data_IF_882749312682
#
_entry.id   IF_882749312682
#
_cell.length_a   1.000
_cell.length_b   1.000
_cell.length_c   1.000
_cell.angle_alpha   90.00
_cell.angle_beta   90.00
_cell.angle_gamma   90.00
#
_symmetry.space_group_name_H-M   'P 1'
#
loop_
_entity.id
_entity.type
_entity.pdbx_description
1 polymer ?
#
# COMPACT_ATOMS: atom_id res chain seq x y z
N UNK A 1 31.13 3.13 -9.77
CA UNK A 1 31.09 1.91 -9.08
C UNK A 1 29.68 1.31 -8.61
N UNK A 2 28.95 0.89 -9.82
CA UNK A 2 27.36 0.64 -9.54
C UNK A 2 27.61 -1.18 -9.11
N UNK A 3 28.71 -1.67 -9.15
CA UNK A 3 28.46 -3.25 -9.09
C UNK A 3 27.99 -3.64 -7.57
N UNK A 4 28.43 -3.30 -6.60
CA UNK A 4 28.53 -3.86 -5.02
C UNK A 4 26.88 -3.71 -4.95
N UNK A 5 26.11 -2.37 -5.16
CA UNK A 5 24.66 -2.94 -4.70
C UNK A 5 23.82 -3.38 -5.34
N UNK A 6 24.15 -4.20 -6.39
CA UNK A 6 23.46 -5.01 -7.48
C UNK A 6 23.90 -6.33 -6.58
N UNK A 7 24.67 -6.47 -6.45
CA UNK A 7 25.21 -7.68 -5.52
C UNK A 7 24.48 -8.08 -4.25
N UNK A 8 24.27 -6.99 -3.67
CA UNK A 8 23.57 -6.87 -2.37
C UNK A 8 22.67 -7.33 -2.38
N UNK A 9 21.91 -6.68 -3.62
CA UNK A 9 20.58 -6.62 -3.82
C UNK A 9 20.08 -8.72 -4.08
N UNK A 10 21.06 -9.29 -4.62
CA UNK A 10 21.08 -10.32 -5.31
C UNK A 10 21.20 -11.35 -4.02
N UNK A 11 22.12 -11.03 -3.30
CA UNK A 11 22.88 -11.89 -1.84
C UNK A 11 21.60 -11.65 -0.69
N UNK A 12 20.59 -10.64 -0.84
CA UNK A 12 19.47 -10.43 0.38
C UNK A 12 18.01 -11.19 -0.80
N UNK A 13 18.20 -11.97 -1.80
CA UNK A 13 17.03 -12.78 -2.01
C UNK A 13 16.03 -11.52 -3.42
N UNK A 14 16.65 -10.47 -3.97
CA UNK A 14 16.12 -9.77 -4.87
C UNK A 14 16.13 -10.79 -6.17
N UNK A 15 14.96 -10.96 -6.87
CA UNK A 15 15.55 -12.01 -8.10
C UNK A 15 16.20 -11.13 -9.12
N UNK A 16 17.28 -11.58 -9.64
CA UNK A 16 17.98 -11.13 -11.16
C UNK A 16 16.60 -10.31 -12.36
N UNK A 17 15.58 -10.87 -12.56
CA UNK A 17 14.49 -10.32 -13.12
C UNK A 17 14.13 -9.15 -12.79
N UNK A 18 14.10 -8.81 -11.12
CA UNK A 18 12.80 -7.50 -11.05
C UNK A 18 14.50 -6.75 -10.71
N UNK A 19 15.69 -6.97 -10.81
CA UNK A 19 16.75 -5.83 -10.80
C UNK A 19 16.14 -4.34 -11.15
N UNK A 20 16.39 -4.65 -12.48
CA UNK A 20 15.48 -3.12 -13.15
C UNK A 20 14.54 -2.60 -12.64
N UNK A 21 13.09 -3.32 -12.03
CA UNK A 21 12.33 -2.69 -11.69
C UNK A 21 12.17 -1.91 -10.59
N UNK A 22 13.22 -2.59 -9.37
CA UNK A 22 13.57 -1.51 -8.55
C UNK A 22 14.09 -0.92 -8.59
N UNK A 23 15.40 -0.88 -9.15
CA UNK A 23 16.14 0.57 -9.69
C UNK A 23 15.11 1.40 -10.08
N UNK A 24 14.49 1.03 -10.89
CA UNK A 24 13.72 2.17 -11.98
C UNK A 24 12.90 2.79 -10.02
N UNK A 25 12.20 1.82 -9.69
CA UNK A 25 11.36 2.08 -8.18
C UNK A 25 11.74 2.71 -7.41
N UNK A 26 13.14 2.99 -7.14
CA UNK A 26 13.80 3.39 -6.12
C UNK A 26 15.21 4.01 -6.60
N UNK A 27 15.66 5.42 -7.82
CA UNK A 27 17.42 4.87 -8.38
C UNK A 27 18.12 5.10 -7.25
N UNK A 28 17.83 5.73 -6.73
CA UNK A 28 19.20 6.49 -5.00
C UNK A 28 19.47 5.19 -4.33
N UNK A 29 18.72 3.90 -4.56
CA UNK A 29 19.35 2.53 -3.78
C UNK A 29 21.02 2.58 -4.02
N UNK A 30 21.20 2.80 -5.85
CA UNK A 30 22.43 2.59 -6.15
C UNK A 30 23.18 4.16 -5.79
N UNK A 31 23.30 4.53 -4.96
CA UNK A 31 23.86 5.52 -4.06
C UNK A 31 24.39 5.25 -3.00
N UNK A 32 22.87 4.59 -2.20
CA UNK A 32 23.08 4.13 -0.78
C UNK A 32 24.37 3.21 -0.27
N UNK A 33 24.70 3.58 1.19
CA UNK A 33 25.21 2.48 1.88
C UNK A 33 24.43 1.09 1.99
N UNK A 34 24.43 0.63 0.96
CA UNK A 34 23.21 -0.84 0.99
C UNK A 34 23.36 -1.78 2.06
N UNK A 35 24.10 -2.25 2.12
CA UNK A 35 24.52 -3.58 3.06
C UNK A 35 24.37 -3.82 4.17
N UNK A 36 24.37 -2.73 4.78
CA UNK A 36 23.80 -1.81 6.41
C UNK A 36 22.01 -1.68 6.42
N UNK A 37 22.02 -0.97 5.67
CA UNK A 37 20.76 -0.93 5.56
C UNK A 37 19.97 -2.27 5.31
N UNK A 38 19.96 -3.22 4.23
CA UNK A 38 19.48 -4.17 3.99
C UNK A 38 19.94 -5.61 5.44
N UNK A 39 20.55 -5.40 5.89
CA UNK A 39 20.83 -6.06 7.11
C UNK A 39 20.28 -5.70 8.31
N UNK A 40 20.12 -4.48 8.73
CA UNK A 40 19.10 -3.53 10.01
C UNK A 40 17.79 -3.90 9.22
N UNK A 41 17.04 -4.01 8.08
CA UNK A 41 15.58 -3.87 8.12
C UNK A 41 15.28 -5.57 7.95
N UNK A 42 16.06 -6.36 7.66
CA UNK A 42 15.99 -7.73 7.44
C UNK A 42 15.82 -8.23 9.02
N UNK A 43 16.89 -7.65 9.77
CA UNK A 43 16.51 -7.86 10.99
C UNK A 43 15.56 -7.74 11.88
N UNK A 44 15.04 -6.36 11.27
CA UNK A 44 14.00 -5.61 12.25
C UNK A 44 12.58 -6.46 11.97
N UNK A 45 12.85 -6.62 10.52
CA UNK A 45 11.23 -7.20 10.26
C UNK A 45 11.31 -8.75 10.33
N UNK A 46 12.23 -9.39 10.63
CA UNK A 46 12.61 -10.75 11.24
C UNK A 46 12.08 -10.50 12.59
N UNK A 47 12.47 -9.53 13.48
CA UNK A 47 11.74 -9.79 14.92
C UNK A 47 10.66 -9.07 15.08
N UNK A 48 9.71 -8.54 14.32
CA UNK A 48 8.68 -8.49 15.06
C UNK A 48 7.33 -9.00 13.95
N UNK A 49 8.10 -9.63 12.47
CA UNK A 49 6.69 -10.37 11.80
C UNK A 49 7.50 -11.91 11.59
N UNK A 50 8.59 -12.21 11.84
CA UNK A 50 8.91 -13.45 11.95
C UNK A 50 9.27 -13.63 10.14
N UNK A 51 10.15 -12.87 9.51
CA UNK A 51 10.18 -12.17 7.74
C UNK A 51 11.76 -13.29 7.54
N UNK A 52 11.44 -14.45 6.50
CA UNK A 52 12.67 -15.18 6.13
C UNK A 52 13.20 -14.47 4.98
N UNK A 53 14.62 -14.79 4.85
CA UNK A 53 15.27 -14.19 3.78
C UNK A 53 14.44 -13.88 2.35
N UNK A 54 14.01 -15.07 2.25
CA UNK A 54 13.18 -15.21 0.69
C UNK A 54 12.66 -13.79 0.75
N UNK A 55 11.19 -14.04 1.68
CA UNK A 55 9.88 -13.24 1.56
C UNK A 55 10.62 -11.16 1.82
N UNK A 56 11.48 -11.33 2.84
CA UNK A 56 12.35 -10.20 2.33
C UNK A 56 12.75 -9.47 1.55
N UNK A 57 13.22 -10.84 0.67
CA UNK A 57 13.57 -10.38 -0.99
C UNK A 57 12.16 -9.84 -1.88
N UNK A 58 11.21 -10.55 -1.59
CA UNK A 58 10.20 -10.05 -2.26
C UNK A 58 9.35 -8.93 -1.55
N UNK A 59 9.55 -8.39 -0.03
CA UNK A 59 9.15 -7.25 -0.04
C UNK A 59 10.20 -5.79 -0.57
N UNK A 60 11.49 -5.83 -0.57
CA UNK A 60 11.83 -5.36 -1.52
C UNK A 60 11.82 -5.13 -2.81
N UNK A 61 11.77 -6.26 -3.56
CA UNK A 61 11.00 -6.14 -4.87
C UNK A 61 9.83 -5.37 -5.14
N UNK A 62 8.73 -5.50 -3.96
CA UNK A 62 7.46 -4.50 -4.19
C UNK A 62 7.66 -3.26 -4.07
N UNK A 63 8.53 -3.13 -2.67
CA UNK A 63 8.67 -1.83 -2.32
C UNK A 63 10.40 -1.35 -1.86
N UNK A 64 11.56 -0.81 -2.69
CA UNK A 64 12.18 -0.69 -2.26
C UNK A 64 13.01 0.24 -1.12
N UNK A 65 12.01 0.96 -1.25
CA UNK A 65 12.17 1.86 -0.14
C UNK A 65 12.13 1.59 1.44
N UNK A 66 11.97 0.44 1.34
CA UNK A 66 11.57 -0.52 2.73
C UNK A 66 13.20 -0.07 3.36
N UNK A 67 13.95 -0.51 2.94
CA UNK A 67 15.06 -0.42 3.70
C UNK A 67 15.52 0.86 4.05
N UNK A 68 15.37 2.15 3.96
CA UNK A 68 15.27 3.50 4.36
C UNK A 68 14.36 3.75 5.20
N UNK A 69 13.07 2.98 5.66
CA UNK A 69 12.24 3.16 6.65
C UNK A 69 12.86 3.51 7.95
N UNK A 70 12.06 4.55 8.98
CA UNK A 70 12.92 4.35 10.51
C UNK A 70 12.51 3.24 11.20
N UNK A 71 13.18 2.67 11.77
CA UNK A 71 12.48 1.66 13.12
C UNK A 71 11.11 1.65 13.57
N UNK A 72 11.27 3.16 14.49
CA UNK A 72 9.93 3.48 15.49
C UNK A 72 8.34 3.07 14.70
N UNK A 73 8.39 4.38 13.20
CA UNK A 73 7.32 3.76 12.18
C UNK A 73 6.91 2.38 11.94
N UNK A 74 7.68 1.79 11.59
CA UNK A 74 7.30 -0.18 11.15
C UNK A 74 6.72 -0.67 12.35
N UNK A 75 7.64 -0.36 13.40
CA UNK A 75 7.08 -1.24 14.30
C UNK A 75 5.50 -0.71 15.10
N UNK A 76 5.36 0.42 14.90
CA UNK A 76 4.18 0.87 15.08
C UNK A 76 2.91 0.72 14.19
N UNK A 77 2.91 0.64 12.97
CA UNK A 77 2.20 0.27 12.18
C UNK A 77 1.98 -1.46 11.84
N UNK A 78 2.99 -2.36 12.40
CA UNK A 78 2.80 -3.59 13.06
C UNK A 78 2.06 -4.16 14.04
N UNK A 79 2.27 -3.19 15.20
CA UNK A 79 1.54 -3.25 16.39
C UNK A 79 0.27 -2.57 16.08
N UNK A 80 0.18 -1.65 15.24
CA UNK A 80 -1.23 -1.38 15.06
C UNK A 80 -2.39 -2.45 14.19
N UNK A 81 -1.28 -3.51 13.55
CA UNK A 81 -2.08 -4.11 13.02
C UNK A 81 -2.49 -5.30 13.68
N UNK A 82 -1.56 -5.94 14.48
CA UNK A 82 -1.51 -6.67 16.07
C UNK A 82 -3.01 -6.29 16.58
N UNK A 83 -2.63 -4.95 17.07
CA UNK A 83 -4.04 -4.41 17.63
C UNK A 83 -5.99 -4.75 17.03
N UNK A 84 -5.23 -4.26 15.68
CA UNK A 84 -6.68 -4.74 15.18
C UNK A 84 -6.69 -6.05 15.10
N UNK A 85 -6.55 -7.01 15.42
CA UNK A 85 -7.19 -8.58 15.60
C UNK A 85 -6.11 -8.95 14.66
N UNK A 86 -5.52 -8.91 13.82
CA UNK A 86 -4.73 -10.05 13.33
C UNK A 86 -3.74 -10.66 13.75
N UNK A 87 -3.43 -11.85 13.28
CA UNK A 87 -2.69 -12.67 14.21
C UNK A 87 -1.05 -12.35 13.35
N UNK A 88 -0.54 -12.78 14.11
CA UNK A 88 1.37 -12.62 13.35
C UNK A 88 1.32 -13.05 11.90
N UNK A 89 1.05 -14.10 11.61
CA UNK A 89 0.82 -14.92 10.46
C UNK A 89 0.26 -14.13 9.02
N UNK A 90 -1.06 -13.88 9.81
CA UNK A 90 -1.78 -12.54 8.80
C UNK A 90 -1.25 -11.49 8.77
N UNK A 91 -0.68 -10.61 10.01
CA UNK A 91 0.30 -9.27 9.44
C UNK A 91 1.78 -9.39 8.47
N UNK A 92 2.52 -10.45 8.67
CA UNK A 92 3.45 -10.95 8.02
C UNK A 92 3.02 -11.36 6.34
N UNK A 93 1.61 -12.21 6.00
CA UNK A 93 1.23 -11.92 4.77
C UNK A 93 0.49 -11.24 4.20
N UNK A 94 0.25 -9.71 4.99
CA UNK A 94 -0.06 -8.44 4.36
C UNK A 94 1.37 -7.56 4.27
N UNK A 95 2.49 -7.76 5.21
CA UNK A 95 3.52 -7.05 5.00
C UNK A 95 4.18 -7.46 3.47
N UNK A 96 4.03 -8.88 3.14
CA UNK A 96 4.96 -9.54 2.13
C UNK A 96 4.42 -8.85 0.79
N UNK A 97 2.91 -9.11 1.03
CA UNK A 97 2.15 -8.92 -0.59
C UNK A 97 2.07 -7.55 -0.61
N UNK A 98 1.77 -6.70 0.59
CA UNK A 98 1.61 -4.93 0.26
C UNK A 98 2.63 -4.32 1.43
N UNK A 99 4.03 -4.35 1.50
CA UNK A 99 4.91 -3.23 2.04
C UNK A 99 4.72 -2.16 2.66
N UNK A 100 3.55 -1.41 1.37
CA UNK A 100 3.84 -0.04 1.52
C UNK A 100 2.54 0.04 2.56
N UNK A 101 2.15 -0.53 3.51
CA UNK A 101 1.31 -0.53 4.77
C UNK A 101 2.33 -0.07 5.73
N UNK A 102 3.51 -0.09 5.70
CA UNK A 102 4.66 0.27 6.70
C UNK A 102 5.23 2.08 6.75
N UNK A 103 4.51 2.11 5.52
CA UNK A 103 4.83 3.57 5.05
C UNK A 103 4.08 5.17 4.83
N UNK A 104 2.82 4.69 5.32
CA UNK A 104 1.38 5.47 5.39
C UNK A 104 1.40 5.69 6.33
N UNK A 105 0.55 6.78 6.24
CA UNK A 105 -0.22 7.53 7.26
C UNK A 105 -1.19 6.85 8.53
N UNK A 106 -0.63 6.73 9.85
CA UNK A 106 -1.37 5.36 10.69
C UNK A 106 -2.61 6.36 11.01
N UNK A 107 -2.95 7.55 11.09
CA UNK A 107 -4.05 7.86 11.26
C UNK A 107 -5.34 7.56 10.56
N UNK A 108 -5.02 7.67 9.33
CA UNK A 108 -5.52 7.49 7.74
C UNK A 108 -6.07 6.19 8.32
N UNK A 109 -4.86 5.75 8.34
CA UNK A 109 -4.96 3.68 8.03
C UNK A 109 -6.20 3.37 9.78
N UNK A 110 -5.64 4.04 10.70
CA UNK A 110 -7.03 3.56 11.81
C UNK A 110 -8.58 4.15 11.21
N UNK A 111 -8.59 5.35 10.58
CA UNK A 111 -9.97 5.59 10.20
C UNK A 111 -10.47 4.90 9.38
N UNK A 112 -9.42 4.28 8.27
CA UNK A 112 -10.11 3.44 7.13
C UNK A 112 -10.41 2.00 7.95
N UNK A 113 -9.60 1.82 8.92
CA UNK A 113 -10.41 0.57 9.76
C UNK A 113 -11.45 0.57 10.35
N UNK A 114 -11.59 1.75 11.30
CA UNK A 114 -12.78 1.93 11.70
C UNK A 114 -14.32 2.21 11.15
N UNK A 115 -13.88 2.39 9.82
CA UNK A 115 -15.08 2.11 8.98
C UNK A 115 -15.35 0.75 8.39
N UNK A 116 -14.31 0.05 7.77
CA UNK A 116 -14.37 -1.39 7.51
C UNK A 116 -14.99 -2.04 8.24
N UNK A 117 -14.72 -1.88 9.46
CA UNK A 117 -14.98 -2.87 10.84
C UNK A 117 -16.32 -1.98 11.17
N UNK A 118 -16.30 -0.82 11.44
CA UNK A 118 -17.82 -0.54 11.89
C UNK A 118 -19.06 -0.65 11.09
N UNK A 119 -18.62 0.17 9.86
CA UNK A 119 -19.92 0.62 8.91
C UNK A 119 -19.72 -0.66 7.24
N UNK A 120 -18.59 -1.14 7.20
CA UNK A 120 -18.75 -2.06 6.19
C UNK A 120 -19.07 -3.32 6.43
N UNK A 121 -18.80 -4.21 8.18
CA UNK A 121 -18.76 -4.70 8.64
C UNK A 121 -18.59 -6.27 8.12
N UNK A 122 -17.21 -6.01 7.54
CA UNK A 122 -16.71 -7.34 6.37
C UNK A 122 -15.51 -7.52 7.65
N UNK A 123 -15.14 -9.51 7.15
CA UNK A 123 -14.41 -10.17 8.30
C UNK A 123 -12.87 -9.49 7.74
N UNK A 124 -12.15 -9.82 8.63
CA UNK A 124 -10.89 -9.22 8.69
C UNK A 124 -10.23 -9.84 7.68
N UNK A 125 -10.43 -11.18 7.00
CA UNK A 125 -9.57 -11.81 6.21
C UNK A 125 -9.65 -11.75 4.75
N UNK A 126 -10.67 -10.64 4.52
CA UNK A 126 -10.75 -9.61 3.63
C UNK A 126 -9.83 -8.66 3.46
N UNK A 127 -9.50 -8.22 4.63
CA UNK A 127 -7.95 -7.26 4.25
C UNK A 127 -6.92 -7.69 4.43
N UNK A 128 -6.59 -8.96 4.77
CA UNK A 128 -5.15 -9.89 4.16
C UNK A 128 -5.24 -10.54 3.14
N UNK A 129 -6.44 -10.44 2.77
CA UNK A 129 -7.01 -10.78 0.89
C UNK A 129 -6.20 -10.01 0.26
N UNK A 130 -7.18 -8.68 0.42
CA UNK A 130 -6.42 -7.15 0.09
C UNK A 130 -5.89 -6.17 0.77
N UNK A 131 -4.54 -6.47 1.21
CA UNK A 131 -4.17 -5.08 2.23
C UNK A 131 -4.17 -3.76 1.59
N UNK A 132 -4.11 -3.91 0.45
CA UNK A 132 -4.25 -2.64 -0.46
C UNK A 132 -5.12 -1.54 0.01
N UNK A 133 -6.83 -2.06 0.42
CA UNK A 133 -7.67 -1.24 1.04
C UNK A 133 -6.81 -0.23 1.64
N UNK A 134 -5.79 -0.40 2.49
CA UNK A 134 -6.02 1.21 3.32
C UNK A 134 -4.81 2.24 2.36
N UNK A 135 -4.27 1.68 1.21
CA UNK A 135 -3.74 2.58 -0.13
C UNK A 135 -4.66 3.54 -0.51
N UNK A 136 -6.35 3.14 -0.42
CA UNK A 136 -7.27 4.01 -1.14
C UNK A 136 -7.68 4.76 -0.21
N UNK A 137 -8.16 5.74 -0.80
CA UNK A 137 -8.64 7.20 0.18
C UNK A 137 -10.69 7.24 0.27
N UNK A 138 -10.16 7.05 1.76
CA UNK A 138 -11.27 6.71 2.64
C UNK A 138 -12.47 7.57 1.84
N UNK A 139 -12.55 8.83 1.92
CA UNK A 139 -13.86 9.67 1.59
C UNK A 139 -14.08 9.98 0.20
N UNK A 140 -12.90 9.67 -0.84
CA UNK A 140 -12.84 10.00 -2.20
C UNK A 140 -13.01 8.53 -2.38
N UNK A 141 -13.01 7.49 -2.40
CA UNK A 141 -13.13 6.12 -3.24
C UNK A 141 -13.84 5.00 -2.17
N UNK A 142 -13.44 4.84 -0.88
CA UNK A 142 -14.49 3.77 -0.33
C UNK A 142 -15.48 3.63 0.01
N UNK A 143 -15.82 5.03 1.10
CA UNK A 143 -17.11 5.07 1.42
C UNK A 143 -18.26 5.76 -0.32
N UNK A 144 -17.48 6.20 -0.92
CA UNK A 144 -18.68 6.35 -2.22
C UNK A 144 -18.80 5.18 -3.07
N UNK A 145 -18.04 4.12 -3.12
CA UNK A 145 -17.91 2.77 -4.06
C UNK A 145 -18.84 2.11 -2.92
N UNK A 146 -18.23 1.59 -1.33
CA UNK A 146 -19.23 1.15 -0.70
C UNK A 146 -20.29 1.28 -0.60
N UNK A 147 -21.28 2.54 -0.43
CA UNK A 147 -22.73 3.03 -0.50
C UNK A 147 -23.57 2.81 -1.68
N UNK A 148 -22.45 2.92 -3.11
CA UNK A 148 -23.54 2.59 -4.23
C UNK A 148 -23.50 1.36 -4.64
N UNK A 149 -22.82 0.22 -3.70
CA UNK A 149 -22.37 -1.55 -3.87
C UNK A 149 -23.85 -1.66 -2.81
N UNK A 150 -23.62 -1.46 -1.57
CA UNK A 150 -24.74 -1.81 -0.65
C UNK A 150 -26.11 -1.16 -1.23
N UNK A 151 -26.36 0.27 -1.76
CA UNK A 151 -27.83 0.34 -2.27
C UNK A 151 -28.18 -0.54 -3.21
N UNK A 152 -27.46 -1.29 -4.00
CA UNK A 152 -27.72 -2.12 -5.38
C UNK A 152 -27.92 -3.67 -4.07
N UNK A 153 -27.57 -3.95 -2.86
CA UNK A 153 -27.55 -4.93 -2.41
C UNK A 153 -26.53 -6.14 -2.66
N UNK A 154 -25.59 -5.26 -3.59
CA UNK A 154 -24.37 -6.57 -3.99
C UNK A 154 -23.49 -7.17 -2.90
N UNK A 155 -22.70 -8.24 -3.75
CA UNK A 155 -21.83 -8.56 -2.53
C UNK A 155 -20.74 -8.77 -3.30
N UNK A 156 -19.25 -8.42 -2.86
CA UNK A 156 -18.09 -8.33 -3.66
C UNK A 156 -16.82 -8.37 -2.93
N UNK A 157 -15.61 -9.03 -3.33
CA UNK A 157 -13.89 -8.21 -3.17
C UNK A 157 -14.25 -7.18 -2.83
N UNK A 158 -12.72 -6.99 -2.01
CA UNK A 158 -12.54 -5.51 -1.77
C UNK A 158 -11.40 -5.11 -2.92
N UNK A 159 -11.00 -6.12 -3.85
CA UNK A 159 -10.19 -6.11 -4.98
C UNK A 159 -11.43 -5.60 -6.15
N UNK A 160 -12.55 -6.13 -6.24
CA UNK A 160 -13.42 -6.04 -7.87
C UNK A 160 -14.05 -4.31 -6.89
N UNK A 161 -14.21 -4.04 -5.67
CA UNK A 161 -15.11 -3.09 -5.39
C UNK A 161 -13.62 -1.65 -5.79
N UNK A 162 -12.28 -1.86 -5.25
CA UNK A 162 -11.59 -1.15 -5.46
C UNK A 162 -10.31 -0.76 -6.26
N UNK A 163 -9.93 -2.18 -7.01
CA UNK A 163 -8.88 -2.05 -7.80
C UNK A 163 -9.86 -1.77 -9.26
N UNK A 164 -10.06 -0.62 -9.46
CA UNK A 164 -10.37 -0.57 -10.72
C UNK A 164 -10.43 1.55 -11.26
N UNK A 165 -10.71 2.55 -12.17
CA UNK A 165 -10.81 3.20 -12.53
C UNK A 165 -12.31 3.61 -12.28
N UNK A 166 -12.94 4.83 -11.79
CA UNK A 166 -13.97 4.94 -11.30
C UNK A 166 -14.88 4.93 -12.75
N UNK A 167 -14.74 5.04 -14.51
CA UNK A 167 -15.61 4.42 -15.17
C UNK A 167 -15.83 2.96 -15.47
N UNK A 168 -14.50 2.41 -14.92
CA UNK A 168 -14.56 0.93 -14.71
C UNK A 168 -15.65 0.47 -13.62
N UNK A 169 -15.65 0.83 -12.52
CA UNK A 169 -16.50 0.38 -11.74
C UNK A 169 -17.91 1.30 -11.99
N UNK A 170 -18.41 2.37 -12.68
CA UNK A 170 -19.82 3.21 -12.92
C UNK A 170 -19.93 1.39 -13.77
N UNK A 171 -19.37 1.21 -15.05
CA UNK A 171 -19.37 0.22 -16.12
C UNK A 171 -20.25 -1.11 -15.04
N UNK A 172 -19.01 -1.66 -14.10
CA UNK A 172 -19.51 -2.64 -13.20
C UNK A 172 -21.25 -2.62 -12.39
N UNK A 173 -21.16 -1.44 -12.23
CA UNK A 173 -21.99 -1.03 -11.41
C UNK A 173 -23.33 -1.05 -12.24
N UNK A 174 -23.44 -0.58 -13.51
CA UNK A 174 -24.23 -0.88 -14.84
C UNK A 174 -24.80 -2.52 -14.63
N UNK A 175 -24.68 -3.42 -14.57
CA UNK A 175 -24.95 -4.54 -14.84
C UNK A 175 -25.68 -4.65 -12.84
N UNK A 176 -26.67 -5.68 -13.37
CA UNK A 176 -27.57 -6.38 -12.24
C UNK A 176 -27.04 -7.45 -11.34
N UNK A 177 -26.26 -8.15 -11.78
CA UNK A 177 -25.22 -8.97 -11.19
C UNK A 177 -23.72 -8.92 -11.24
N UNK A 178 -23.09 -9.02 -10.50
CA UNK A 178 -21.43 -9.62 -10.71
C UNK A 178 -21.06 -10.88 -10.94
N UNK A 179 -20.53 -10.99 -12.54
CA UNK A 179 -20.03 -11.94 -13.14
C UNK A 179 -19.23 -12.62 -12.31
N UNK A 180 -18.95 -13.89 -12.31
CA UNK A 180 -18.15 -14.89 -11.67
C UNK A 180 -16.85 -14.93 -11.86
N UNK A 181 -16.56 -14.42 -13.34
CA UNK A 181 -15.19 -14.05 -13.73
C UNK A 181 -14.43 -12.79 -13.01
N UNK A 182 -15.39 -12.02 -13.19
CA UNK A 182 -14.77 -10.72 -12.60
C UNK A 182 -14.37 -10.87 -10.92
N UNK A 183 -14.64 -11.82 -10.12
CA UNK A 183 -14.59 -11.84 -8.69
C UNK A 183 -13.40 -12.32 -8.71
N UNK A 184 -12.63 -13.10 -9.83
CA UNK A 184 -12.06 -14.15 -9.43
C UNK A 184 -10.27 -13.28 -10.42
N UNK A 185 -10.08 -12.10 -10.62
CA UNK A 185 -9.58 -10.98 -10.96
C UNK A 185 -8.49 -11.38 -9.63
N UNK A 186 -6.82 -12.04 -10.03
CA UNK A 186 -6.06 -11.37 -8.86
C UNK A 186 -5.68 -10.20 -8.99
N UNK A 187 -5.20 -9.58 -7.56
CA UNK A 187 -5.18 -8.26 -7.10
C UNK A 187 -3.96 -7.86 -7.88
N UNK A 188 -3.16 -7.67 -9.01
CA UNK A 188 -2.14 -6.98 -9.47
C UNK A 188 -2.19 -5.77 -8.60
N UNK A 189 -1.99 -5.38 -7.44
CA UNK A 189 -1.35 -3.89 -6.95
C UNK A 189 0.01 -3.51 -7.38
N UNK A 190 -0.47 -2.45 -8.55
CA UNK A 190 0.42 -1.80 -9.40
C UNK A 190 0.20 -0.24 -8.77
N UNK A 191 1.81 -0.15 -8.13
CA UNK A 191 1.61 1.27 -7.32
C UNK A 191 1.73 2.55 -9.01
N UNK A 192 1.74 1.68 -10.25
CA UNK A 192 1.72 3.16 -10.95
C UNK A 192 0.01 3.55 -11.41
N UNK A 193 -0.86 2.62 -11.66
CA UNK A 193 -1.96 2.82 -11.38
C UNK A 193 -2.48 3.59 -10.19
N UNK A 194 -1.95 4.34 -9.00
CA UNK A 194 -2.41 4.86 -8.40
C UNK A 194 -1.35 6.45 -8.42
N UNK A 195 -0.47 6.51 -9.46
CA UNK A 195 0.23 7.60 -9.23
C UNK A 195 -0.05 8.14 -10.76
N UNK A 196 -0.98 7.41 -11.59
CA UNK A 196 -1.95 8.13 -13.13
C UNK A 196 -2.38 9.36 -12.19
N UNK A 197 -2.56 10.56 -13.22
CA UNK A 197 -3.20 11.78 -12.65
C UNK A 197 -4.48 11.69 -13.04
N UNK A 198 -5.00 11.28 -11.74
CA UNK A 198 -6.44 11.68 -11.77
C UNK A 198 -6.73 13.31 -12.30
N UNK A 199 -7.10 13.59 -13.01
CA UNK A 199 -8.06 14.60 -13.83
C UNK A 199 -8.78 15.33 -12.94
N UNK A 200 -9.03 15.71 -11.87
CA UNK A 200 -9.17 16.82 -10.97
C UNK A 200 -8.81 18.14 -11.53
N UNK A 201 -9.33 18.57 -12.85
CA UNK A 201 -9.78 20.13 -12.24
C UNK A 201 -10.18 20.96 -11.16
N UNK A 202 -9.60 20.98 -10.16
CA UNK A 202 -10.04 21.70 -9.24
C UNK A 202 -9.00 23.02 -9.35
N UNK A 203 -9.06 24.34 -10.00
CA UNK A 203 -8.26 25.87 -9.56
C UNK A 203 -8.57 26.10 -8.07
N UNK A 204 -7.74 25.86 -7.94
CA UNK A 204 -8.17 27.09 -6.47
C UNK A 204 -7.09 27.95 -6.46
N UNK A 205 -7.34 29.29 -6.95
CA UNK A 205 -6.95 30.34 -6.74
C UNK A 205 -6.64 30.75 -5.58
N UNK A 206 -5.33 30.93 -5.23
CA UNK A 206 -4.95 31.77 -3.86
C UNK A 206 -4.42 32.72 -4.64
N UNK A 207 -5.04 33.75 -4.11
CA UNK A 207 -4.84 35.41 -4.89
C UNK A 207 -3.59 35.84 -3.43
N UNK A 208 -2.70 36.09 -3.90
CA UNK A 208 -1.32 36.38 -3.17
C UNK A 208 -1.51 37.99 -3.06
N UNK A 209 -2.06 38.57 -1.64
CA UNK A 209 -1.96 39.82 -1.61
C UNK A 209 -2.34 39.65 -0.22
N UNK A 210 -0.62 40.17 0.68
CA UNK A 210 -1.04 41.29 1.45
C UNK A 210 0.59 41.75 2.19
N UNK A 211 1.31 42.86 1.37
CA UNK A 211 2.36 43.19 2.10
C UNK A 211 2.62 43.90 3.29
N UNK A 212 3.13 44.08 4.10
CA UNK A 212 3.73 45.22 4.75
C UNK A 212 3.62 44.77 6.44
N UNK A 213 4.20 44.87 7.14
CA UNK A 213 4.53 45.88 8.34
C UNK A 213 6.07 46.07 8.73
N UNK A 214 6.91 46.67 8.78
CA UNK A 214 7.53 46.85 9.62
C UNK A 214 7.78 46.89 11.29
N UNK A 215 9.20 46.59 11.77
CA UNK A 215 9.24 47.42 12.80
C UNK A 215 11.07 47.06 12.87
N UNK A 216 11.53 48.64 12.98
CA UNK A 216 12.39 49.15 13.45
C UNK A 216 13.45 47.97 14.66
#
# INVERSE_FOLDING_TARGET
MVKPNVEFLLEYNVRKTLLPSVVAQYPEIIGLDLKPKLLSQQSLLNSIIDIGPEDFGKVVEKMPQVISLSKTPVIKHVDFLKNCGFSLQQVWKMVVGCPQLLALNLDIMKLSFDYFQMEMKRPLDDLVIFPAFFTYGLESTIKPRHRMVAEKGLKCSLAWLLNCSNNKFEERLSYDTIDMEEMEIEPSFDINTLMEPRGDESASDYDDEDSDDDYV
#
